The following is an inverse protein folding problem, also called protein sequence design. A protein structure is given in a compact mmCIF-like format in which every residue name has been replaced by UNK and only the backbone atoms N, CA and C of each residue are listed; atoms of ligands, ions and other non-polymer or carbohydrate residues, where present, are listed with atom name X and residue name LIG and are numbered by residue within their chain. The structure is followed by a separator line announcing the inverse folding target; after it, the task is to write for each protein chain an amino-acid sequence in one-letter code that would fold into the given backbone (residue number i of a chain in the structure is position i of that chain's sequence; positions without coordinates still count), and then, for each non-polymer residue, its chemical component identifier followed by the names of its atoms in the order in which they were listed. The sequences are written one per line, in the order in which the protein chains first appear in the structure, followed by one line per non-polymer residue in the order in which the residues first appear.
data_IF_662428893250
#
_entry.id   IF_662428893250
#
_cell.length_a   1.000
_cell.length_b   1.000
_cell.length_c   1.000
_cell.angle_alpha   90.00
_cell.angle_beta   90.00
_cell.angle_gamma   90.00
#
_symmetry.space_group_name_H-M   'P 1'
#
loop_
_entity.id
_entity.type
_entity.pdbx_description
1 polymer ?
#
# COMPACT_ATOMS: atom_id res chain seq x y z
N UNK A 1 -6.82 29.43 5.44
CA UNK A 1 -7.32 29.83 4.17
C UNK A 1 -6.32 29.00 3.51
N UNK A 2 -6.23 28.25 2.01
CA UNK A 2 -5.85 27.56 1.19
C UNK A 2 -4.93 28.47 0.49
N UNK A 3 -3.30 28.59 0.23
CA UNK A 3 -2.66 29.47 -0.71
C UNK A 3 -2.94 28.13 -2.10
N UNK A 4 -3.21 28.89 -3.47
CA UNK A 4 -3.25 28.10 -4.65
C UNK A 4 -1.75 28.97 -5.68
N UNK A 5 -1.08 28.20 -6.09
CA UNK A 5 0.04 28.62 -6.80
C UNK A 5 0.58 27.88 -7.84
N UNK A 6 1.23 28.56 -9.06
CA UNK A 6 1.75 28.20 -10.15
C UNK A 6 3.28 27.92 -9.88
N UNK A 7 3.67 26.77 -10.06
CA UNK A 7 5.52 26.65 -9.82
C UNK A 7 6.02 25.99 -11.03
N UNK A 8 7.24 26.49 -11.21
CA UNK A 8 8.36 25.48 -11.95
C UNK A 8 9.66 24.80 -11.15
N UNK A 9 9.52 23.42 -11.62
CA UNK A 9 10.70 22.53 -10.99
C UNK A 9 11.51 22.78 -12.22
N UNK A 10 12.65 23.09 -12.20
CA UNK A 10 14.51 23.18 -13.35
C UNK A 10 14.75 22.07 -12.64
N UNK A 11 15.31 21.32 -13.67
CA UNK A 11 16.61 19.82 -13.11
C UNK A 11 17.87 21.29 -13.66
N UNK A 12 18.66 21.19 -12.64
CA UNK A 12 19.80 21.76 -12.79
C UNK A 12 21.03 21.38 -13.36
N UNK A 13 21.07 20.30 -13.82
CA UNK A 13 21.92 19.29 -15.05
C UNK A 13 21.39 19.49 -16.15
N UNK A 14 20.54 19.35 -16.40
CA UNK A 14 20.21 19.76 -18.05
C UNK A 14 18.98 20.41 -18.59
N UNK A 15 18.84 21.18 -17.98
CA UNK A 15 18.11 22.59 -17.95
C UNK A 15 16.14 22.58 -18.45
N UNK A 16 16.08 20.53 -18.32
CA UNK A 16 14.77 20.46 -18.18
C UNK A 16 13.75 20.86 -16.94
N UNK A 17 12.54 21.71 -17.66
CA UNK A 17 11.52 21.94 -16.88
C UNK A 17 10.36 20.96 -16.52
N UNK A 18 9.37 21.64 -15.44
CA UNK A 18 8.67 21.02 -15.10
C UNK A 18 7.53 22.04 -14.97
N UNK A 19 6.31 22.37 -15.22
CA UNK A 19 5.37 23.20 -14.30
C UNK A 19 4.51 22.78 -13.82
N UNK A 20 3.69 22.83 -12.82
CA UNK A 20 2.84 22.26 -11.85
C UNK A 20 2.06 22.90 -10.67
N UNK A 21 1.14 22.58 -10.56
CA UNK A 21 0.01 23.33 -9.21
C UNK A 21 0.46 23.00 -8.20
N UNK A 22 0.27 23.71 -6.88
CA UNK A 22 -0.11 23.70 -5.80
C UNK A 22 -1.52 24.30 -4.82
N UNK A 23 -1.76 23.52 -4.23
CA UNK A 23 -3.28 23.97 -3.30
C UNK A 23 -2.52 23.94 -2.13
N UNK A 24 -2.23 24.41 -0.97
CA UNK A 24 -1.59 24.41 0.27
C UNK A 24 -1.85 25.38 1.35
N UNK A 25 -2.13 24.55 3.09
CA UNK A 25 -2.08 26.01 4.26
C UNK A 25 -1.03 26.28 4.42
N UNK A 26 0.57 25.77 3.55
CA UNK A 26 1.34 26.19 4.11
C UNK A 26 1.62 27.96 3.45
N UNK A 27 2.06 28.33 4.33
CA UNK A 27 3.34 29.61 3.45
C UNK A 27 4.22 29.27 2.87
N UNK A 28 3.97 29.75 1.58
CA UNK A 28 5.05 29.66 0.03
C UNK A 28 6.08 29.75 0.60
N UNK A 29 6.91 30.29 1.26
CA UNK A 29 8.01 29.82 1.60
C UNK A 29 8.86 28.99 2.20
N UNK A 30 7.82 28.55 3.58
CA UNK A 30 8.02 27.03 3.54
C UNK A 30 7.06 25.57 3.00
N UNK A 31 6.65 25.73 1.46
CA UNK A 31 6.92 24.98 0.94
C UNK A 31 7.45 24.36 0.25
N UNK A 32 8.41 23.36 0.47
CA UNK A 32 9.64 22.75 0.33
C UNK A 32 8.99 21.71 -0.97
N UNK A 33 7.39 21.60 -1.48
CA UNK A 33 7.02 20.60 -2.33
C UNK A 33 7.84 20.79 -3.88
N UNK A 34 8.12 19.70 -4.77
CA UNK A 34 8.55 20.45 -6.25
C UNK A 34 7.61 19.38 -6.80
N UNK A 35 6.46 18.36 -7.05
CA UNK A 35 5.92 18.38 -7.80
C UNK A 35 5.71 16.65 -8.03
N UNK A 36 4.71 16.23 -8.51
CA UNK A 36 4.08 15.02 -8.84
C UNK A 36 4.19 14.42 -10.00
N UNK A 37 4.21 14.84 -10.66
CA UNK A 37 4.57 14.03 -12.25
C UNK A 37 5.71 13.23 -12.27
N UNK A 38 5.12 11.89 -13.07
CA UNK A 38 5.72 10.89 -13.21
C UNK A 38 6.95 10.50 -13.89
N UNK A 39 7.49 11.49 -14.89
CA UNK A 39 8.57 11.95 -15.24
C UNK A 39 9.55 12.76 -14.33
N UNK A 40 9.21 13.68 -13.64
CA UNK A 40 10.25 13.98 -12.62
C UNK A 40 10.33 13.18 -11.31
N UNK A 41 9.35 12.93 -11.05
CA UNK A 41 9.70 11.93 -9.98
C UNK A 41 10.67 10.15 -10.64
N UNK A 42 10.75 10.06 -11.83
CA UNK A 42 12.21 9.88 -12.40
C UNK A 42 13.15 10.12 -12.61
N UNK A 43 13.13 11.49 -12.95
CA UNK A 43 14.34 12.30 -12.66
C UNK A 43 14.70 12.73 -11.31
N UNK A 44 14.04 12.46 -10.42
CA UNK A 44 14.89 12.96 -9.22
C UNK A 44 14.96 11.37 -8.81
N UNK A 45 14.66 10.39 -8.89
CA UNK A 45 15.35 9.38 -8.63
C UNK A 45 17.25 8.62 -9.54
N UNK A 46 17.18 9.71 -11.03
CA UNK A 46 18.21 9.38 -11.30
C UNK A 46 19.06 10.69 -10.98
N UNK A 47 18.74 11.77 -10.81
CA UNK A 47 19.66 12.82 -10.93
C UNK A 47 19.76 13.37 -9.19
N UNK A 48 18.62 12.92 -8.68
CA UNK A 48 18.52 13.44 -7.54
C UNK A 48 18.03 14.43 -7.40
N UNK A 49 17.28 14.26 -5.92
CA UNK A 49 16.46 15.30 -6.06
C UNK A 49 16.66 16.90 -5.37
N UNK A 50 17.87 17.07 -4.88
CA UNK A 50 18.71 18.41 -4.97
C UNK A 50 19.14 19.20 -5.75
N UNK A 51 19.36 18.53 -7.36
CA UNK A 51 19.87 19.02 -7.98
C UNK A 51 18.61 19.68 -8.66
N UNK A 52 17.28 20.14 -8.29
CA UNK A 52 16.11 20.41 -9.27
C UNK A 52 15.87 21.90 -8.32
N UNK A 53 15.74 22.98 -8.48
CA UNK A 53 15.54 24.33 -7.86
C UNK A 53 13.94 24.55 -8.52
N UNK A 54 13.21 25.03 -7.26
CA UNK A 54 11.63 25.73 -7.70
C UNK A 54 11.47 26.71 -7.22
N UNK A 55 10.35 27.38 -8.05
CA UNK A 55 10.16 28.75 -8.39
C UNK A 55 8.94 28.87 -8.94
N UNK A 56 8.68 29.71 -7.65
CA UNK A 56 6.88 30.19 -7.59
C UNK A 56 6.54 31.23 -9.26
N UNK A 57 6.00 30.72 -10.14
CA UNK A 57 5.21 31.56 -11.37
C UNK A 57 4.59 32.31 -11.05
N UNK A 58 3.48 31.87 -10.30
CA UNK A 58 2.36 32.89 -9.96
C UNK A 58 1.14 31.96 -9.32
N UNK A 59 0.96 32.99 -8.35
CA UNK A 59 -0.26 32.92 -7.04
C UNK A 59 -2.15 33.31 -7.66
N UNK A 60 -2.52 32.56 -7.71
CA UNK A 60 -4.17 32.16 -7.77
C UNK A 60 -4.61 32.85 -6.43
N UNK A 61 -5.97 33.62 -7.15
CA UNK A 61 -6.94 33.56 -6.06
C UNK A 61 -7.95 32.35 -5.74
N UNK A 62 -8.05 31.78 -6.68
CA UNK A 62 -9.02 30.67 -6.94
C UNK A 62 -8.37 29.05 -7.36
N UNK A 63 -8.83 27.95 -7.41
CA UNK A 63 -8.91 26.86 -7.52
C UNK A 63 -8.70 26.83 -8.77
N UNK A 64 -9.85 27.34 -9.50
CA UNK A 64 -10.00 27.40 -11.12
C UNK A 64 -9.41 28.44 -11.83
N UNK A 65 -8.80 29.61 -10.91
CA UNK A 65 -7.76 29.89 -11.55
C UNK A 65 -6.18 29.54 -11.97
N UNK A 66 -5.98 28.49 -10.77
CA UNK A 66 -5.01 27.90 -10.69
C UNK A 66 -5.13 26.53 -11.42
N UNK A 67 -6.14 25.82 -12.35
CA UNK A 67 -5.98 25.08 -13.31
C UNK A 67 -5.85 25.97 -14.88
N UNK A 68 -6.36 27.34 -14.95
CA UNK A 68 -6.53 28.03 -16.00
C UNK A 68 -4.54 28.56 -15.90
N UNK A 69 -4.31 28.63 -15.14
CA UNK A 69 -2.63 28.98 -15.26
C UNK A 69 -1.74 27.82 -15.21
N UNK A 70 -1.99 26.81 -14.81
CA UNK A 70 -1.01 25.56 -15.16
C UNK A 70 -1.25 25.53 -16.76
N UNK A 71 -2.48 25.97 -17.25
CA UNK A 71 -2.18 24.87 -19.04
C UNK A 71 -1.43 26.09 -19.18
N UNK A 72 -1.62 27.14 -18.82
CA UNK A 72 -1.17 28.45 -19.20
C UNK A 72 0.59 28.46 -19.67
N UNK A 73 0.86 27.96 -18.26
CA UNK A 73 2.39 28.08 -18.30
C UNK A 73 3.02 26.96 -19.00
N UNK A 74 2.28 25.60 -18.82
CA UNK A 74 2.64 24.43 -19.63
C UNK A 74 3.03 24.82 -20.95
N UNK A 75 1.83 25.43 -21.64
CA UNK A 75 2.11 25.72 -22.88
C UNK A 75 3.08 26.94 -23.34
N UNK A 76 3.22 27.65 -22.23
CA UNK A 76 4.14 29.10 -22.85
C UNK A 76 5.56 28.39 -22.35
N UNK A 77 5.36 27.45 -21.37
CA UNK A 77 7.13 27.00 -21.56
C UNK A 77 7.88 25.91 -22.48
N UNK A 78 6.37 24.91 -23.09
CA UNK A 78 6.24 23.53 -23.92
C UNK A 78 6.96 22.54 -23.15
N UNK A 79 6.82 22.56 -21.64
CA UNK A 79 7.32 21.48 -20.82
C UNK A 79 6.69 20.33 -21.14
N UNK A 80 5.72 19.99 -22.34
CA UNK A 80 5.05 18.65 -22.51
C UNK A 80 6.22 18.14 -23.86
N UNK A 81 7.28 19.19 -24.38
CA UNK A 81 7.81 18.72 -25.03
C UNK A 81 9.73 17.86 -24.82
N UNK A 82 9.44 16.31 -25.08
CA UNK A 82 10.21 15.53 -24.08
C UNK A 82 11.71 16.08 -24.07
N UNK A 83 12.19 17.21 -25.27
CA UNK A 83 13.66 17.72 -24.54
C UNK A 83 13.70 18.86 -24.00
N UNK A 84 12.40 19.66 -23.74
CA UNK A 84 12.66 20.52 -23.01
C UNK A 84 11.68 20.39 -21.51
N UNK A 85 11.11 19.12 -21.54
CA UNK A 85 10.31 19.53 -20.17
C UNK A 85 9.91 17.73 -19.28
N UNK A 86 9.21 17.87 -18.42
CA UNK A 86 9.06 16.82 -17.78
C UNK A 86 7.41 16.49 -17.80
N UNK A 87 6.47 17.49 -18.41
CA UNK A 87 4.91 17.47 -18.00
C UNK A 87 4.34 16.08 -19.29
N UNK A 88 3.55 15.47 -19.12
CA UNK A 88 3.40 14.42 -19.67
C UNK A 88 2.35 14.71 -20.98
N UNK A 89 1.35 16.06 -20.56
CA UNK A 89 0.51 16.55 -20.78
C UNK A 89 0.12 18.23 -20.61
N UNK A 90 -0.17 18.66 -21.66
CA UNK A 90 -0.67 20.13 -21.48
C UNK A 90 -2.29 20.36 -21.04
N UNK A 91 -2.80 19.07 -20.50
CA UNK A 91 -4.33 19.34 -19.39
C UNK A 91 -3.68 19.39 -18.52
N UNK A 92 -4.60 20.18 -17.61
CA UNK A 92 -3.88 20.13 -16.33
C UNK A 92 -4.50 18.67 -15.08
N UNK A 93 -5.32 17.97 -16.01
CA UNK A 93 -6.10 16.54 -15.22
C UNK A 93 -5.53 15.54 -16.73
N UNK A 94 -5.43 14.65 -16.34
CA UNK A 94 -5.89 13.66 -16.69
C UNK A 94 -7.06 12.68 -16.40
N UNK A 95 -8.05 12.82 -17.45
CA UNK A 95 -9.36 12.68 -17.62
C UNK A 95 -10.39 13.58 -16.50
N UNK A 96 -11.39 14.44 -17.03
CA UNK A 96 -11.61 15.39 -16.42
C UNK A 96 -12.17 14.60 -15.03
N UNK A 97 -12.04 16.33 -13.84
CA UNK A 97 -12.37 16.04 -12.42
C UNK A 97 -13.74 16.50 -12.58
N UNK A 98 -14.12 15.93 -11.60
CA UNK A 98 -15.88 16.62 -11.43
C UNK A 98 -17.06 16.24 -12.50
N UNK A 99 -18.01 16.64 -12.46
CA UNK A 99 -18.70 16.87 -14.03
C UNK A 99 -18.27 17.23 -15.52
N UNK A 100 -16.98 17.46 -15.01
CA UNK A 100 -16.54 17.06 -16.71
C UNK A 100 -16.02 16.28 -16.89
N UNK A 101 -15.65 14.65 -15.55
CA UNK A 101 -15.68 13.33 -16.54
C UNK A 101 -16.37 12.65 -17.14
N UNK A 102 -16.34 12.29 -18.22
CA UNK A 102 -17.46 12.18 -18.92
C UNK A 102 -18.43 10.40 -18.09
N UNK A 103 -17.52 10.09 -17.01
CA UNK A 103 -17.97 8.97 -15.82
C UNK A 103 -18.32 9.60 -14.86
N UNK A 104 -18.66 10.65 -14.71
CA UNK A 104 -18.78 11.66 -13.31
C UNK A 104 -20.30 11.03 -12.73
N UNK A 105 -20.64 10.88 -11.86
CA UNK A 105 -22.07 10.20 -11.11
C UNK A 105 -22.57 8.87 -11.82
N UNK A 106 -22.03 8.25 -13.21
CA UNK A 106 -22.30 7.62 -13.50
C UNK A 106 -21.83 5.99 -12.76
N UNK A 107 -22.27 4.70 -12.64
CA UNK A 107 -22.12 4.07 -12.17
C UNK A 107 -22.01 2.67 -13.74
N UNK A 108 -21.56 1.56 -13.47
CA UNK A 108 -21.66 0.75 -14.93
C UNK A 108 -23.44 -0.23 -14.24
N UNK A 109 -23.99 -0.62 -15.60
CA UNK A 109 -25.08 -1.47 -14.96
C UNK A 109 -24.83 -2.36 -14.85
N UNK A 110 -25.93 -3.49 -13.95
CA UNK A 110 -25.46 -5.02 -13.74
C UNK A 110 -25.46 -5.60 -14.86
N UNK A 111 -25.49 -5.63 -15.80
CA UNK A 111 -25.41 -6.09 -16.65
C UNK A 111 -24.21 -6.15 -17.32
N UNK A 112 -23.59 -5.00 -17.06
CA UNK A 112 -22.24 -4.36 -17.65
C UNK A 112 -21.19 -4.85 -17.01
N UNK A 113 -21.53 -4.91 -15.27
CA UNK A 113 -20.32 -5.33 -14.57
C UNK A 113 -20.46 -6.98 -14.43
N UNK A 114 -21.75 -7.99 -15.05
CA UNK A 114 -21.70 -9.43 -15.23
C UNK A 114 -21.29 -9.70 -16.60
N UNK A 115 -21.02 -8.58 -17.65
CA UNK A 115 -19.91 -8.85 -18.66
C UNK A 115 -18.48 -8.72 -18.31
N UNK A 116 -18.44 -8.27 -17.72
CA UNK A 116 -16.84 -7.79 -17.14
C UNK A 116 -16.92 -8.55 -16.00
N UNK A 117 -17.18 -9.16 -15.51
CA UNK A 117 -16.91 -10.34 -14.65
C UNK A 117 -16.72 -11.80 -15.34
N UNK A 118 -17.21 -11.84 -16.16
CA UNK A 118 -17.25 -12.82 -17.23
C UNK A 118 -16.17 -13.17 -17.81
N UNK A 119 -16.06 -11.92 -18.75
CA UNK A 119 -14.74 -11.99 -19.45
C UNK A 119 -13.78 -11.85 -18.86
N UNK A 120 -13.29 -11.55 -17.65
CA UNK A 120 -12.52 -11.60 -16.38
C UNK A 120 -12.54 -13.09 -16.25
N UNK A 121 -13.28 -13.45 -16.04
CA UNK A 121 -13.55 -15.30 -15.51
C UNK A 121 -12.83 -16.24 -15.93
N UNK A 122 -11.48 -16.51 -15.31
CA UNK A 122 -10.33 -17.64 -15.80
C UNK A 122 -9.32 -16.79 -16.37
N UNK A 123 -9.01 -15.37 -16.56
CA UNK A 123 -7.88 -15.17 -17.06
C UNK A 123 -6.48 -15.31 -16.14
N UNK A 124 -5.89 -16.35 -17.05
CA UNK A 124 -4.41 -16.86 -16.19
C UNK A 124 -4.02 -15.61 -16.18
N UNK A 125 -3.29 -14.41 -15.14
CA UNK A 125 -1.99 -13.75 -15.09
C UNK A 125 -0.77 -14.85 -15.68
N UNK A 126 0.01 -14.46 -16.07
CA UNK A 126 1.39 -14.95 -16.52
C UNK A 126 1.83 -15.60 -15.32
N UNK A 127 1.97 -16.98 -15.02
CA UNK A 127 2.96 -17.59 -13.49
C UNK A 127 3.80 -16.85 -13.34
N UNK A 128 5.23 -16.87 -13.92
CA UNK A 128 5.91 -16.17 -14.03
C UNK A 128 6.20 -14.80 -13.95
N UNK A 129 4.69 -13.82 -13.88
CA UNK A 129 4.64 -12.22 -13.96
C UNK A 129 4.46 -12.53 -12.03
N UNK A 130 3.12 -13.35 -12.04
CA UNK A 130 3.16 -13.69 -10.81
C UNK A 130 3.68 -13.89 -9.67
N UNK A 131 4.48 -15.03 -10.16
CA UNK A 131 5.56 -15.45 -9.27
C UNK A 131 6.70 -14.53 -9.02
N UNK A 132 7.14 -13.91 -9.73
CA UNK A 132 8.26 -12.70 -9.46
C UNK A 132 7.85 -11.51 -9.02
N UNK A 133 6.41 -10.88 -8.74
CA UNK A 133 5.92 -10.04 -8.18
C UNK A 133 5.22 -10.80 -6.67
N UNK A 134 5.59 -11.70 -6.64
CA UNK A 134 4.91 -12.52 -5.37
C UNK A 134 6.07 -12.50 -4.35
N UNK A 135 7.75 -12.97 -5.56
CA UNK A 135 8.66 -13.07 -4.22
C UNK A 135 9.84 -11.87 -4.75
N UNK A 136 9.40 -10.60 -4.69
CA UNK A 136 9.28 -9.50 -4.72
C UNK A 136 9.21 -8.65 -3.24
N UNK A 137 7.54 -8.95 -2.97
CA UNK A 137 6.69 -8.95 -1.77
C UNK A 137 7.28 -9.88 -0.67
N UNK A 138 7.51 -10.54 -0.67
CA UNK A 138 8.30 -11.70 0.45
C UNK A 138 9.71 -11.12 0.41
N UNK A 139 10.92 -10.32 -0.61
CA UNK A 139 11.77 -9.91 -0.53
C UNK A 139 11.56 -8.54 0.37
N UNK A 140 10.24 -7.86 0.48
CA UNK A 140 9.68 -7.06 0.86
C UNK A 140 9.69 -7.33 2.52
N UNK A 141 10.37 -7.51 3.13
CA UNK A 141 10.45 -7.61 4.64
C UNK A 141 9.65 -6.50 5.33
N UNK A 142 8.30 -6.64 5.24
CA UNK A 142 7.73 -6.18 6.34
C UNK A 142 8.69 -4.98 7.36
N UNK A 143 9.01 -4.29 7.88
CA UNK A 143 9.65 -3.43 9.26
C UNK A 143 9.03 -4.49 10.17
N UNK A 144 9.94 -5.03 11.46
CA UNK A 144 9.80 -5.59 12.65
C UNK A 144 8.19 -4.78 13.20
N UNK A 145 8.48 -3.30 13.11
CA UNK A 145 7.61 -2.54 13.55
C UNK A 145 6.21 -1.99 12.98
N UNK A 146 6.21 -3.11 11.79
CA UNK A 146 4.86 -3.21 10.25
C UNK A 146 4.31 -4.21 11.43
N UNK A 147 4.88 -5.31 11.22
CA UNK A 147 4.92 -6.85 11.69
C UNK A 147 3.54 -6.91 13.20
N UNK A 148 4.41 -5.83 14.07
CA UNK A 148 4.14 -5.37 15.44
C UNK A 148 2.90 -4.95 15.69
N UNK A 149 2.91 -3.47 14.88
CA UNK A 149 1.75 -3.04 14.79
C UNK A 149 0.08 -3.80 13.76
N UNK A 150 0.59 -4.56 13.09
CA UNK A 150 -0.57 -5.67 12.38
C UNK A 150 -0.70 -6.43 13.52
N UNK A 151 0.12 -7.03 14.59
CA UNK A 151 -0.34 -8.18 15.04
C UNK A 151 -0.93 -7.84 16.75
N UNK A 152 -0.98 -5.89 16.47
CA UNK A 152 -1.54 -5.90 17.69
C UNK A 152 -2.91 -5.16 17.44
N UNK A 153 -3.00 -5.35 15.88
CA UNK A 153 -4.54 -4.47 15.34
C UNK A 153 -5.21 -5.75 15.49
N UNK A 154 -4.99 -6.95 15.40
CA UNK A 154 -5.67 -8.50 15.63
C UNK A 154 -5.85 -9.07 16.84
N UNK A 155 -5.27 -8.43 18.19
CA UNK A 155 -4.59 -8.97 19.14
C UNK A 155 -6.29 -8.55 20.04
N UNK A 156 -6.41 -9.93 20.60
CA UNK A 156 -7.52 -10.22 21.62
C UNK A 156 -8.83 -9.96 21.41
N UNK A 157 -9.41 -8.67 21.91
CA UNK A 157 -11.07 -8.36 21.37
C UNK A 157 -11.08 -7.32 19.95
N UNK A 158 -9.70 -6.92 19.39
CA UNK A 158 -9.40 -6.46 18.29
C UNK A 158 -10.00 -7.29 17.00
N UNK A 159 -9.43 -8.46 17.43
CA UNK A 159 -10.04 -9.82 16.34
C UNK A 159 -11.93 -9.77 16.38
N UNK A 160 -12.29 -9.54 15.06
CA UNK A 160 -13.52 -9.79 14.75
C UNK A 160 -14.27 -11.49 15.67
N UNK A 161 -13.48 -12.45 15.89
CA UNK A 161 -13.63 -13.60 15.70
C UNK A 161 -13.12 -13.85 17.51
N UNK A 162 -12.77 -12.48 18.09
CA UNK A 162 -12.49 -12.48 19.54
C UNK A 162 -13.90 -12.93 20.45
N UNK A 163 -13.80 -14.59 21.03
CA UNK A 163 -15.01 -15.26 21.77
C UNK A 163 -15.86 -15.94 20.89
N UNK A 164 -15.99 -15.43 19.62
CA UNK A 164 -16.81 -16.46 18.68
C UNK A 164 -16.36 -17.87 18.56
N UNK A 165 -17.21 -18.76 18.61
CA UNK A 165 -16.87 -19.89 17.84
C UNK A 165 -17.90 -20.21 16.61
N UNK A 166 -17.16 -21.15 15.91
CA UNK A 166 -18.22 -21.76 14.32
C UNK A 166 -19.19 -22.13 14.26
N UNK A 167 -20.35 -21.81 13.77
CA UNK A 167 -21.33 -22.77 13.63
C UNK A 167 -21.30 -24.41 13.09
N UNK A 168 -21.53 -25.29 13.76
CA UNK A 168 -21.78 -26.75 13.23
C UNK A 168 -21.54 -26.70 11.04
N UNK A 169 -22.50 -25.70 10.99
CA UNK A 169 -22.81 -25.75 9.15
C UNK A 169 -21.29 -25.61 8.63
N UNK A 170 -20.71 -24.49 9.41
CA UNK A 170 -19.52 -23.99 9.26
C UNK A 170 -17.99 -24.76 8.96
N UNK A 171 -18.00 -25.46 10.45
CA UNK A 171 -17.01 -26.74 10.58
C UNK A 171 -17.08 -27.58 9.74
N UNK A 172 -18.52 -28.42 9.65
CA UNK A 172 -18.81 -29.42 8.42
C UNK A 172 -18.43 -28.94 7.15
N UNK A 173 -18.36 -27.79 6.78
CA UNK A 173 -18.19 -26.90 5.40
C UNK A 173 -16.26 -27.03 5.32
N UNK A 174 -15.98 -26.97 6.79
CA UNK A 174 -14.25 -26.50 6.20
C UNK A 174 -13.81 -27.72 6.40
N UNK A 175 -14.76 -29.06 7.11
CA UNK A 175 -14.24 -30.32 7.14
C UNK A 175 -14.30 -31.13 5.68
N UNK A 176 -15.51 -30.67 4.64
CA UNK A 176 -15.46 -31.43 3.91
C UNK A 176 -14.36 -30.86 2.85
N UNK A 177 -14.11 -29.75 2.84
CA UNK A 177 -12.82 -29.15 2.14
C UNK A 177 -11.64 -29.22 2.03
N UNK A 178 -11.87 -30.09 3.65
CA UNK A 178 -10.27 -30.43 3.59
C UNK A 178 -9.88 -32.02 3.80
N UNK A 179 -11.17 -32.38 3.56
CA UNK A 179 -11.10 -34.45 3.34
C UNK A 179 -10.60 -34.66 1.76
N UNK A 180 -9.75 -35.36 1.78
CA UNK A 180 -8.64 -36.02 0.96
C UNK A 180 -7.61 -35.32 0.26
N UNK A 181 -7.58 -34.13 1.03
CA UNK A 181 -6.34 -33.30 0.87
C UNK A 181 -5.28 -33.85 1.21
N UNK A 182 -3.96 -34.31 0.10
CA UNK A 182 -2.56 -35.09 1.14
C UNK A 182 -1.94 -33.88 1.30
N UNK A 183 -1.28 -33.92 2.46
CA UNK A 183 -0.21 -33.16 2.99
C UNK A 183 1.32 -33.35 2.11
N UNK A 184 1.44 -32.21 1.66
CA UNK A 184 3.19 -32.53 0.72
C UNK A 184 4.30 -33.21 1.55
N UNK A 185 5.37 -33.71 1.04
CA UNK A 185 6.04 -34.26 1.74
C UNK A 185 6.82 -32.96 2.34
N UNK A 186 6.87 -31.82 1.51
CA UNK A 186 8.16 -30.41 1.93
C UNK A 186 7.33 -29.94 2.86
N UNK A 187 6.01 -29.83 3.04
CA UNK A 187 4.78 -29.21 4.53
C UNK A 187 5.41 -30.62 5.31
N UNK A 188 5.74 -31.95 5.60
CA UNK A 188 5.85 -32.61 6.30
C UNK A 188 6.90 -32.10 6.70
N UNK A 189 8.20 -31.95 6.48
CA UNK A 189 9.69 -31.82 6.45
C UNK A 189 9.24 -30.33 7.63
N UNK A 190 8.94 -29.46 6.90
CA UNK A 190 8.99 -27.97 7.99
C UNK A 190 8.29 -28.45 9.06
N UNK A 191 7.06 -28.75 9.29
CA UNK A 191 6.55 -29.06 10.23
C UNK A 191 7.74 -30.14 11.35
N UNK A 192 8.20 -31.05 10.99
CA UNK A 192 8.88 -31.72 11.90
C UNK A 192 10.77 -30.94 12.21
N UNK A 193 11.19 -29.61 10.78
CA UNK A 193 12.19 -28.70 11.44
C UNK A 193 11.63 -27.73 12.43
N UNK A 194 9.93 -27.40 12.27
CA UNK A 194 9.90 -26.27 13.04
C UNK A 194 9.46 -26.75 14.76
N UNK A 195 9.38 -28.20 14.54
CA UNK A 195 8.82 -29.04 15.75
C UNK A 195 10.63 -28.73 16.51
N UNK A 196 11.34 -29.16 15.88
CA UNK A 196 13.13 -29.29 16.29
C UNK A 196 13.77 -28.10 16.71
N UNK A 197 13.32 -26.98 16.58
CA UNK A 197 13.50 -25.51 16.73
C UNK A 197 12.99 -24.64 17.62
N UNK A 198 12.08 -25.44 18.16
CA UNK A 198 11.16 -25.07 18.90
C UNK A 198 11.50 -24.74 20.79
N UNK A 199 12.01 -23.36 21.37
CA UNK A 199 11.97 -23.30 22.09
C UNK A 199 11.25 -24.16 23.41
N UNK A 200 11.88 -24.72 24.27
CA UNK A 200 11.08 -25.53 25.59
C UNK A 200 10.74 -24.24 26.92
N UNK A 201 9.37 -23.72 26.54
CA UNK A 201 9.29 -22.94 27.53
C UNK A 201 9.27 -23.10 29.51
N UNK A 202 10.13 -22.32 30.31
CA UNK A 202 10.16 -23.48 31.12
C UNK A 202 9.27 -22.24 32.43
N UNK A 203 7.83 -23.13 33.25
CA UNK A 203 7.21 -22.98 34.08
C UNK A 203 7.95 -22.42 35.43
N UNK A 204 7.38 -20.40 35.41
CA UNK A 204 7.76 -20.00 36.48
C UNK A 204 7.90 -20.43 37.69
N UNK A 205 6.86 -21.40 38.01
CA UNK A 205 6.29 -22.20 39.36
C UNK A 205 7.17 -23.17 39.29
N UNK A 206 7.03 -23.86 38.84
CA UNK A 206 7.57 -25.62 38.99
C UNK A 206 8.96 -26.08 38.18
N UNK A 207 9.72 -24.84 37.58
CA UNK A 207 10.67 -24.95 36.73
C UNK A 207 10.62 -26.48 35.58
N UNK A 208 9.66 -26.70 35.45
CA UNK A 208 9.55 -27.98 34.20
C UNK A 208 9.56 -27.36 33.09
N UNK A 209 10.05 -28.06 32.00
CA UNK A 209 10.05 -27.47 30.37
C UNK A 209 8.63 -27.56 30.10
N UNK A 210 8.01 -26.80 29.98
CA UNK A 210 6.24 -27.06 28.80
C UNK A 210 6.79 -27.10 27.75
N UNK A 211 6.28 -28.69 26.47
CA UNK A 211 5.83 -28.70 25.38
C UNK A 211 4.45 -27.21 25.24
N UNK A 212 4.99 -26.61 23.62
CA UNK A 212 3.99 -26.00 22.70
C UNK A 212 4.31 -24.74 23.20
N UNK A 213 3.06 -23.89 22.89
CA UNK A 213 3.80 -22.37 23.06
C UNK A 213 3.20 -21.71 24.42
N UNK A 214 3.55 -20.26 24.63
CA UNK A 214 2.91 -19.72 25.53
C UNK A 214 1.45 -19.76 25.82
N UNK A 215 0.67 -19.93 24.94
CA UNK A 215 -0.84 -20.56 25.59
C UNK A 215 -0.86 -21.82 26.64
N UNK A 216 0.07 -22.73 26.42
CA UNK A 216 0.48 -24.39 26.94
C UNK A 216 1.09 -23.74 28.47
N UNK A 217 2.08 -22.65 28.61
CA UNK A 217 2.69 -22.51 29.27
C UNK A 217 1.95 -21.46 30.27
N UNK A 218 1.53 -20.69 29.90
CA UNK A 218 -0.25 -20.39 31.12
C UNK A 218 -1.27 -20.80 31.29
N UNK A 219 -1.70 -21.81 30.67
CA UNK A 219 -2.60 -22.75 31.26
C UNK A 219 -1.84 -23.78 32.69
N UNK A 220 -0.35 -24.16 32.11
CA UNK A 220 0.14 -25.46 33.24
C UNK A 220 0.59 -24.10 33.93
N UNK A 221 0.83 -23.01 34.09
CA UNK A 221 1.34 -21.72 35.25
C UNK A 221 -0.09 -21.74 36.01
N UNK A 222 -0.86 -21.36 35.20
CA UNK A 222 -2.22 -21.23 36.37
C UNK A 222 -2.69 -22.20 37.16
N UNK A 223 -2.69 -23.79 36.59
CA UNK A 223 -2.42 -24.52 37.33
C UNK A 223 -1.87 -25.27 38.27
N UNK A 224 -0.50 -24.73 38.05
CA UNK A 224 0.72 -24.54 38.56
C UNK A 224 0.66 -23.91 40.38
N UNK A 225 0.37 -23.00 40.11
CA UNK A 225 -0.24 -21.19 40.92
C UNK A 225 -0.93 -22.06 41.99
N UNK A 226 -1.90 -22.88 41.69
CA UNK A 226 -3.06 -22.94 42.81
C UNK A 226 -2.94 -24.50 43.24
N UNK A 227 -2.19 -24.97 42.84
CA UNK A 227 -1.67 -26.31 43.99
C UNK A 227 -0.23 -25.51 44.81
N UNK A 228 0.12 -24.62 44.62
CA UNK A 228 1.41 -24.08 45.39
C UNK A 228 0.54 -22.85 47.06
N UNK A 229 -0.21 -22.88 46.95
CA UNK A 229 -1.59 -22.63 47.74
C UNK A 229 -1.99 -23.02 48.77
#
# INVERSE_FOLDING_TARGET
MKTHYVYKTTNLINGMIYIGRRSTSKVIEKDFYKGSGVYLKNAFKFFGKQNFKKEILEVCSSFEELLIREVYWINKYNSTNSKLGYNLSNKSIGAGIGVENSFYGKTHTDETKTKISQANKGRKHDKELVNRLTDLRKKENLSNETLKKKSESVKGNKNPFFGKTHTEESKNKISNSKKGKKVTNLHKKNIVNALLNRPKLICQYCNKPIGGGKGNLNKHENKCKEHKL
#
